data_IF_834811037624
#
_entry.id   IF_834811037624
#
_cell.length_a   1.000
_cell.length_b   1.000
_cell.length_c   1.000
_cell.angle_alpha   90.00
_cell.angle_beta   90.00
_cell.angle_gamma   90.00
#
_symmetry.space_group_name_H-M   'P 1'
#
loop_
_entity.id
_entity.type
_entity.pdbx_description
1 polymer ?
#
# COMPACT_ATOMS: atom_id res chain seq x y z
N UNK A 1 -0.75 -13.55 -6.13
CA UNK A 1 0.12 -14.25 -5.69
C UNK A 1 1.45 -13.97 -4.65
N UNK A 2 2.07 -12.47 -5.48
CA UNK A 2 3.08 -12.01 -5.11
C UNK A 2 2.89 -11.48 -3.37
N UNK A 3 2.30 -10.72 -3.05
CA UNK A 3 1.96 -9.68 -2.18
C UNK A 3 1.99 -11.01 -0.70
N UNK A 4 1.37 -11.89 -0.93
CA UNK A 4 1.51 -12.96 0.45
C UNK A 4 2.81 -13.27 0.32
N UNK A 5 3.83 -13.81 -0.42
CA UNK A 5 4.88 -14.36 -0.62
C UNK A 5 6.22 -13.14 -0.17
N UNK A 6 5.83 -11.80 -0.84
CA UNK A 6 6.51 -10.61 0.06
C UNK A 6 6.61 -10.48 1.03
N UNK A 7 4.93 -10.63 1.89
CA UNK A 7 4.81 -10.39 3.25
C UNK A 7 5.88 -11.66 4.30
N UNK A 8 5.66 -12.83 3.51
CA UNK A 8 6.23 -14.06 4.49
C UNK A 8 7.67 -14.16 4.30
N UNK A 9 8.08 -13.60 2.63
CA UNK A 9 9.69 -13.40 2.73
C UNK A 9 9.80 -12.14 3.77
N UNK A 10 9.55 -11.07 4.17
CA UNK A 10 10.15 -10.11 4.92
C UNK A 10 10.22 -10.45 6.17
N UNK A 11 9.09 -11.35 6.74
CA UNK A 11 8.86 -11.36 7.94
C UNK A 11 10.10 -12.89 8.26
N UNK A 12 10.85 -12.92 7.52
CA UNK A 12 11.57 -14.46 7.65
C UNK A 12 12.94 -13.77 7.69
N UNK A 13 13.22 -12.94 6.84
CA UNK A 13 14.34 -11.66 6.42
C UNK A 13 14.26 -10.48 7.45
N UNK A 14 14.64 -10.76 8.45
CA UNK A 14 14.86 -9.31 9.62
C UNK A 14 15.78 -8.51 9.28
N UNK A 15 15.32 -7.38 8.10
CA UNK A 15 16.14 -6.25 7.57
C UNK A 15 15.18 -5.15 8.50
N UNK A 16 15.58 -3.79 8.81
CA UNK A 16 14.84 -3.09 9.53
C UNK A 16 14.35 -2.75 8.43
N UNK A 17 13.06 -1.88 8.10
CA UNK A 17 12.30 -1.42 6.80
C UNK A 17 12.56 -0.24 6.14
N UNK A 18 13.30 0.12 6.86
CA UNK A 18 14.03 1.33 6.02
C UNK A 18 15.35 0.80 5.01
N UNK A 19 15.72 -0.06 5.19
CA UNK A 19 16.64 -1.07 4.62
C UNK A 19 15.92 -1.80 3.33
N UNK A 20 15.43 -2.66 4.06
CA UNK A 20 14.44 -3.36 2.82
C UNK A 20 14.09 -2.53 1.83
N UNK A 21 12.97 -1.26 1.98
CA UNK A 21 12.49 -0.31 0.61
C UNK A 21 13.91 0.29 -0.28
N UNK A 22 14.79 0.84 0.78
CA UNK A 22 16.07 1.20 -0.16
C UNK A 22 16.96 0.50 -0.85
N UNK A 23 16.83 -1.32 -0.63
CA UNK A 23 17.34 -2.38 -1.80
C UNK A 23 16.42 -2.13 -2.82
N UNK A 24 14.82 -2.64 -2.61
CA UNK A 24 13.67 -3.01 -3.49
C UNK A 24 14.04 -1.58 -4.45
N UNK A 25 14.06 -0.22 -3.85
CA UNK A 25 13.94 1.08 -4.62
C UNK A 25 15.25 1.08 -5.82
N UNK A 26 16.84 0.26 -4.80
CA UNK A 26 17.94 -0.11 -5.77
C UNK A 26 17.73 -0.87 -6.63
N UNK A 27 17.02 -1.92 -7.11
CA UNK A 27 16.98 -2.92 -7.66
C UNK A 27 15.56 -2.34 -9.30
N UNK A 28 15.20 -1.48 -8.74
CA UNK A 28 14.06 -0.85 -9.58
C UNK A 28 14.81 0.07 -10.43
N UNK A 29 16.18 0.55 -9.30
CA UNK A 29 16.59 2.30 -10.12
C UNK A 29 17.57 2.27 -11.41
N UNK A 30 17.76 0.83 -12.11
CA UNK A 30 18.37 0.46 -13.20
C UNK A 30 17.46 0.48 -14.29
N UNK A 31 16.09 -0.22 -14.04
CA UNK A 31 15.18 -0.60 -14.71
C UNK A 31 14.26 1.22 -15.68
N UNK A 32 14.19 1.84 -14.17
CA UNK A 32 13.81 3.21 -14.61
C UNK A 32 14.94 4.01 -15.04
N UNK A 33 15.68 3.65 -14.44
CA UNK A 33 17.26 4.78 -15.61
C UNK A 33 17.11 4.46 -17.29
N UNK A 34 17.29 2.77 -17.59
CA UNK A 34 16.86 2.36 -19.00
C UNK A 34 15.52 3.30 -19.15
N UNK A 35 14.39 3.25 -18.36
CA UNK A 35 12.96 3.28 -19.14
C UNK A 35 13.14 4.77 -19.40
N UNK A 36 13.64 6.10 -18.49
CA UNK A 36 14.06 7.35 -18.70
C UNK A 36 15.02 7.78 -19.68
N UNK A 37 16.08 7.30 -19.93
CA UNK A 37 17.24 6.90 -20.76
C UNK A 37 16.84 6.83 -22.18
N UNK A 38 16.21 5.92 -22.23
CA UNK A 38 16.10 5.44 -23.92
C UNK A 38 14.35 5.16 -24.49
N UNK A 39 13.39 4.83 -23.66
CA UNK A 39 12.07 4.86 -23.85
C UNK A 39 11.52 6.33 -23.67
N UNK A 40 11.65 7.31 -22.82
CA UNK A 40 10.77 7.58 -22.08
C UNK A 40 10.96 9.24 -23.33
N UNK A 41 9.86 9.11 -24.09
CA UNK A 41 10.08 10.71 -25.47
C UNK A 41 9.20 11.46 -25.22
N UNK A 42 8.83 12.41 -24.02
CA UNK A 42 7.77 12.75 -23.34
C UNK A 42 8.20 14.26 -23.59
N UNK A 43 8.16 15.65 -23.46
CA UNK A 43 8.52 16.73 -23.15
C UNK A 43 8.63 17.33 -21.76
N UNK A 44 8.70 16.70 -21.22
CA UNK A 44 8.62 16.59 -19.37
C UNK A 44 9.55 15.86 -19.12
N UNK A 45 9.84 14.43 -19.68
CA UNK A 45 10.83 14.04 -19.16
C UNK A 45 12.11 14.62 -18.87
N UNK A 46 12.95 15.47 -19.71
CA UNK A 46 13.55 16.36 -19.43
C UNK A 46 13.61 17.49 -18.00
N UNK A 47 14.13 16.96 -16.87
CA UNK A 47 13.68 17.70 -15.38
C UNK A 47 14.37 19.55 -16.43
N UNK A 48 15.56 19.38 -16.86
CA UNK A 48 16.48 20.70 -17.28
C UNK A 48 15.42 21.75 -18.25
N UNK A 49 14.42 21.47 -18.80
CA UNK A 49 13.79 21.63 -20.02
C UNK A 49 12.34 22.07 -19.24
N UNK A 50 11.84 21.71 -17.93
CA UNK A 50 10.60 21.67 -17.20
C UNK A 50 10.77 22.62 -16.13
N UNK A 51 9.70 23.48 -16.13
CA UNK A 51 9.51 24.67 -14.90
C UNK A 51 9.76 24.20 -13.74
N UNK A 52 10.28 25.18 -12.78
CA UNK A 52 10.98 25.16 -11.75
C UNK A 52 10.13 24.23 -10.66
N UNK A 53 8.48 24.88 -10.71
CA UNK A 53 7.71 24.37 -9.70
C UNK A 53 7.33 22.70 -10.30
N UNK A 54 7.26 22.29 -11.74
CA UNK A 54 7.17 21.06 -12.00
C UNK A 54 7.64 20.02 -11.38
N UNK A 55 8.95 20.45 -11.68
CA UNK A 55 10.36 19.99 -10.50
C UNK A 55 10.20 19.37 -9.35
N UNK A 56 9.46 20.85 -8.75
CA UNK A 56 9.57 21.03 -6.98
C UNK A 56 7.96 19.74 -7.14
N UNK A 57 7.38 19.82 -7.48
CA UNK A 57 6.55 18.78 -7.41
C UNK A 57 6.54 17.52 -7.93
N UNK A 58 7.25 16.56 -8.64
CA UNK A 58 7.70 15.86 -9.28
C UNK A 58 8.45 15.04 -8.34
N UNK A 59 9.78 15.96 -7.43
CA UNK A 59 10.16 15.86 -6.00
C UNK A 59 9.74 15.43 -5.06
N UNK A 60 8.50 16.56 -4.83
CA UNK A 60 7.50 16.10 -3.79
C UNK A 60 6.83 14.83 -3.57
N UNK A 61 6.45 14.37 -4.89
CA UNK A 61 5.73 13.35 -4.82
C UNK A 61 6.21 11.65 -4.63
N UNK A 62 7.69 12.00 -4.80
CA UNK A 62 8.55 10.86 -4.41
C UNK A 62 8.80 10.98 -2.91
N UNK A 63 8.96 12.17 -1.95
CA UNK A 63 8.66 12.18 -0.62
C UNK A 63 7.62 11.76 -0.45
N UNK A 64 6.31 12.02 -0.64
CA UNK A 64 4.88 11.57 -0.09
C UNK A 64 4.57 10.36 -0.31
N UNK A 65 5.46 9.64 -1.29
CA UNK A 65 4.96 8.45 -1.80
C UNK A 65 5.65 7.39 -0.70
N UNK A 66 6.97 7.57 -0.51
CA UNK A 66 8.14 7.41 0.42
C UNK A 66 7.80 7.35 1.65
N UNK A 67 7.00 8.38 2.67
CA UNK A 67 7.04 8.17 3.84
C UNK A 67 5.77 7.58 4.05
N UNK A 68 4.44 6.98 3.21
CA UNK A 68 3.70 6.21 3.54
C UNK A 68 4.23 5.11 3.30
N UNK A 69 5.15 4.56 2.86
CA UNK A 69 5.91 3.22 1.91
C UNK A 69 6.46 2.94 3.77
N UNK A 70 7.30 3.99 4.10
CA UNK A 70 8.11 3.62 5.48
C UNK A 70 7.34 3.23 6.70
N UNK A 71 6.10 4.18 6.25
CA UNK A 71 5.13 3.97 8.07
C UNK A 71 4.67 2.57 7.52
N UNK A 72 4.32 1.86 6.43
CA UNK A 72 3.65 0.81 6.15
C UNK A 72 4.66 -0.19 6.46
N UNK A 73 5.76 -0.23 5.99
CA UNK A 73 6.62 -1.42 6.17
C UNK A 73 7.22 -1.77 7.17
N UNK A 74 7.30 -0.42 8.13
CA UNK A 74 7.65 -1.02 9.76
C UNK A 74 6.37 -1.18 10.39
N UNK A 75 5.05 -0.73 10.07
CA UNK A 75 3.86 -1.53 10.56
C UNK A 75 3.86 -2.93 10.44
N UNK A 76 4.44 -3.27 8.82
CA UNK A 76 3.65 -4.61 8.35
C UNK A 76 4.97 -5.63 9.49
N UNK A 77 5.89 -5.25 10.08
CA UNK A 77 6.79 -6.16 10.67
C UNK A 77 6.34 -6.40 12.17
N UNK A 78 5.52 -5.60 12.42
CA UNK A 78 5.16 -5.25 13.76
C UNK A 78 4.15 -6.14 14.14
N UNK A 79 3.06 -6.02 12.88
CA UNK A 79 1.37 -6.36 12.75
C UNK A 79 1.16 -8.37 12.24
N UNK A 80 0.07 -8.31 12.70
CA UNK A 80 -0.22 -9.99 11.98
C UNK A 80 -0.84 -9.74 10.63
N UNK A 81 -0.50 -10.44 9.85
CA UNK A 81 -0.91 -10.52 8.34
C UNK A 81 -2.51 -10.57 8.06
N UNK A 82 -3.28 -10.92 9.08
CA UNK A 82 -4.76 -10.54 8.85
C UNK A 82 -5.44 -9.04 9.17
N UNK A 83 -4.29 -8.45 10.07
CA UNK A 83 -4.44 -6.99 10.65
C UNK A 83 -3.92 -6.07 9.57
N UNK A 84 -2.99 -6.33 8.91
CA UNK A 84 -2.30 -5.70 7.85
C UNK A 84 -3.26 -5.66 6.46
N UNK A 85 -4.11 -6.68 5.85
CA UNK A 85 -5.03 -6.86 4.80
C UNK A 85 -6.24 -6.14 5.06
N UNK A 86 -6.71 -5.91 6.60
CA UNK A 86 -7.73 -5.16 6.66
C UNK A 86 -7.27 -3.30 6.54
N UNK A 87 -6.03 -3.11 7.13
CA UNK A 87 -5.58 -1.69 6.71
C UNK A 87 -5.66 -1.31 5.57
N UNK A 88 -5.14 -2.22 4.41
CA UNK A 88 -5.43 -2.08 3.48
C UNK A 88 -6.41 -1.73 2.57
N UNK A 89 -7.78 -1.68 3.65
CA UNK A 89 -9.38 -1.33 2.83
C UNK A 89 -9.38 0.10 2.89
N UNK A 90 -8.35 0.25 4.03
CA UNK A 90 -8.57 2.43 3.89
C UNK A 90 -8.36 2.87 2.72
N UNK A 91 -7.44 2.71 1.73
CA UNK A 91 -6.86 3.29 0.83
C UNK A 91 -7.48 2.83 -0.28
N UNK A 92 -8.56 2.27 -0.54
CA UNK A 92 -10.11 2.10 -1.77
C UNK A 92 -10.82 3.34 -1.28
N UNK A 93 -11.41 3.44 -0.07
CA UNK A 93 -12.27 3.98 1.09
C UNK A 93 -11.84 5.55 1.08
N UNK A 94 -10.57 5.69 0.86
CA UNK A 94 -10.26 7.10 0.97
C UNK A 94 -9.98 7.45 -0.65
N UNK A 95 -9.38 6.91 -1.40
CA UNK A 95 -9.84 6.97 -3.00
C UNK A 95 -11.06 6.99 -3.21
N UNK A 96 -12.31 7.01 -2.69
CA UNK A 96 -13.67 6.91 -3.32
C UNK A 96 -14.50 8.00 -2.51
N UNK A 97 -13.68 8.26 -1.50
CA UNK A 97 -13.63 10.09 -0.35
C UNK A 97 -13.35 10.77 -0.96
N UNK A 98 -12.02 10.86 -1.60
CA UNK A 98 -11.71 11.85 -2.70
C UNK A 98 -12.35 12.02 -3.77
N UNK A 99 -12.59 10.76 -5.00
CA UNK A 99 -13.69 10.68 -6.10
C UNK A 99 -14.61 11.87 -5.16
N UNK A 100 -15.43 11.45 -4.56
CA UNK A 100 -16.90 12.18 -4.11
C UNK A 100 -16.34 13.38 -3.71
N UNK A 101 -15.73 13.72 -2.78
CA UNK A 101 -15.46 15.17 -2.33
C UNK A 101 -14.64 16.19 -2.73
N UNK A 102 -13.57 15.47 -3.41
CA UNK A 102 -12.86 16.35 -4.31
C UNK A 102 -13.13 16.56 -5.51
N UNK A 103 -13.02 15.25 -6.38
CA UNK A 103 -13.39 15.43 -7.50
C UNK A 103 -14.58 15.34 -8.12
N UNK A 104 -15.52 15.63 -7.19
CA UNK A 104 -17.05 15.59 -7.68
C UNK A 104 -17.94 14.85 -8.34
N UNK A 105 -17.08 13.61 -8.60
CA UNK A 105 -17.90 12.44 -9.30
C UNK A 105 -19.56 12.03 -8.82
N UNK A 106 -20.17 11.79 -9.53
CA UNK A 106 -21.21 11.39 -9.10
C UNK A 106 -21.36 9.83 -8.21
N UNK A 107 -21.97 10.86 -6.82
CA UNK A 107 -22.27 9.72 -5.89
C UNK A 107 -23.67 8.62 -6.57
N UNK A 108 -23.55 7.63 -7.31
CA UNK A 108 -24.90 6.97 -8.25
C UNK A 108 -25.07 6.07 -7.08
N UNK A 109 -26.10 5.40 -7.29
CA UNK A 109 -26.70 4.51 -5.85
C UNK A 109 -25.90 2.93 -6.22
N UNK A 110 -25.21 2.79 -7.70
CA UNK A 110 -24.54 1.51 -7.59
C UNK A 110 -23.16 1.63 -7.10
N UNK A 111 -22.30 3.08 -6.82
CA UNK A 111 -20.83 2.49 -6.21
C UNK A 111 -21.56 2.80 -4.83
N UNK A 112 -22.09 3.54 -4.68
CA UNK A 112 -22.84 3.59 -2.85
C UNK A 112 -23.11 1.43 -2.53
N UNK A 113 -24.18 1.48 -3.00
CA UNK A 113 -24.18 -0.42 -3.59
C UNK A 113 -23.08 -1.14 -3.28
N UNK A 114 -22.09 -0.79 -3.81
CA UNK A 114 -20.86 -1.78 -4.09
C UNK A 114 -19.62 -1.44 -3.39
N UNK A 115 -20.14 -0.44 -2.47
CA UNK A 115 -19.16 0.25 -1.40
C UNK A 115 -19.88 -0.57 0.17
N UNK A 116 -20.93 -0.53 -0.39
CA UNK A 116 -21.44 -1.37 1.15
C UNK A 116 -21.63 -2.98 1.04
N UNK A 117 -21.39 -3.53 0.04
CA UNK A 117 -21.00 -4.79 -0.19
C UNK A 117 -19.22 -5.35 0.25
N UNK A 118 -18.64 -4.53 -0.56
CA UNK A 118 -17.45 -4.25 0.01
C UNK A 118 -17.26 -4.37 1.52
N UNK A 119 -17.57 -3.29 2.60
CA UNK A 119 -17.53 -3.47 3.54
C UNK A 119 -18.43 -4.35 4.61
N UNK A 120 -19.53 -4.54 4.04
CA UNK A 120 -20.54 -5.75 4.61
C UNK A 120 -19.13 -7.22 4.45
N UNK A 121 -18.91 -7.57 3.28
CA UNK A 121 -17.87 -8.44 3.50
C UNK A 121 -16.51 -8.31 4.52
N UNK A 122 -15.98 -6.93 4.08
CA UNK A 122 -14.74 -6.85 5.19
C UNK A 122 -15.14 -7.15 6.69
N UNK A 123 -16.42 -6.80 7.00
CA UNK A 123 -16.81 -6.69 8.58
C UNK A 123 -16.80 -7.94 8.67
N UNK A 124 -17.54 -9.30 8.03
CA UNK A 124 -17.40 -10.61 8.21
C UNK A 124 -16.50 -11.16 8.31
N UNK A 125 -15.93 -11.17 7.46
CA UNK A 125 -14.18 -11.12 7.28
C UNK A 125 -13.31 -11.09 8.43
N UNK A 126 -13.52 -9.97 9.10
CA UNK A 126 -13.19 -9.09 10.52
C UNK A 126 -13.54 -9.80 11.32
N UNK A 127 -14.88 -10.68 11.39
CA UNK A 127 -15.49 -10.99 12.36
C UNK A 127 -14.78 -12.31 12.82
N UNK A 128 -14.74 -13.46 11.31
CA UNK A 128 -14.60 -14.45 11.92
C UNK A 128 -13.01 -14.51 11.77
N UNK A 129 -12.10 -13.68 11.25
CA UNK A 129 -10.77 -13.37 11.61
C UNK A 129 -10.26 -13.56 12.91
N UNK A 130 -10.97 -12.59 13.77
CA UNK A 130 -10.73 -12.19 15.72
C UNK A 130 -11.10 -13.46 16.45
N UNK A 131 -12.21 -14.19 15.67
CA UNK A 131 -12.78 -15.13 16.30
C UNK A 131 -11.77 -16.73 16.45
N UNK A 132 -11.45 -16.83 14.92
CA UNK A 132 -10.39 -17.83 15.10
C UNK A 132 -9.26 -17.92 15.20
N UNK A 133 -9.07 -16.64 15.75
CA UNK A 133 -7.02 -16.01 16.42
C UNK A 133 -7.32 -16.31 18.02
N UNK A 134 -8.64 -15.72 18.62
CA UNK A 134 -8.96 -16.03 19.82
C UNK A 134 -9.28 -17.50 20.02
N UNK A 135 -9.60 -18.78 19.56
CA UNK A 135 -9.72 -20.23 19.33
C UNK A 135 -8.49 -20.45 19.38
N UNK A 136 -7.61 -20.47 18.57
CA UNK A 136 -6.24 -21.04 18.54
C UNK A 136 -5.38 -20.41 19.96
N UNK A 137 -5.50 -19.43 20.01
CA UNK A 137 -4.72 -19.46 21.99
C UNK A 137 -5.66 -19.76 22.99
N UNK A 138 -6.32 -20.65 22.74
CA UNK A 138 -7.01 -21.33 23.65
C UNK A 138 -7.05 -22.64 23.79
N UNK A 139 -6.61 -23.62 22.45
CA UNK A 139 -5.80 -24.29 22.57
C UNK A 139 -4.42 -24.80 23.06
N UNK A 140 -3.73 -23.67 22.45
CA UNK A 140 -2.22 -23.43 23.13
C UNK A 140 -2.27 -23.43 25.04
N UNK A 141 -2.89 -22.99 25.28
CA UNK A 141 -3.25 -22.73 26.39
C UNK A 141 -3.56 -23.74 27.65
N UNK A 142 -4.24 -24.66 26.71
CA UNK A 142 -4.56 -26.62 27.42
C UNK A 142 -3.52 -27.57 27.24
N UNK A 143 -2.38 -27.16 26.74
CA UNK A 143 -1.40 -28.50 26.40
C UNK A 143 0.12 -27.53 27.41
N UNK A 144 -0.38 -27.36 28.52
CA UNK A 144 0.60 -27.00 30.09
C UNK A 144 -0.11 -27.79 30.95
#
# INVERSE_FOLDING_TARGET
MSFGLYGLLRKKVSLDAQTGLFIETLVMLPAAAIYVLFIADTATSNMMDNSTTLNLLLISAGIVTTLPLLCFTGAATRLKLSTLGFFQYIGPSLMFLLAVLVYGEAFTLDKALTFAFIWGALVVFSFDGLKTNRSNKKTMAKTQ
#
